data_IF_077852477431
#
_entry.id   IF_077852477431
#
_cell.length_a   1.000
_cell.length_b   1.000
_cell.length_c   1.000
_cell.angle_alpha   90.00
_cell.angle_beta   90.00
_cell.angle_gamma   90.00
#
_symmetry.space_group_name_H-M   'P 1'
#
loop_
_entity.id
_entity.type
_entity.pdbx_description
1 polymer ?
#
# COMPACT_ATOMS: atom_id res chain seq x y z
N UNK A 1 -20.60 -12.28 -5.21
CA UNK A 1 -20.33 -13.48 -3.62
C UNK A 1 -19.24 -12.83 -3.57
N UNK A 2 -19.72 -12.61 -1.74
CA UNK A 2 -18.97 -11.67 -0.74
C UNK A 2 -17.70 -12.71 -0.10
N UNK A 3 -16.66 -12.63 -0.35
CA UNK A 3 -16.11 -13.42 0.78
C UNK A 3 -15.35 -12.98 2.12
N UNK A 4 -15.90 -13.58 3.45
CA UNK A 4 -15.50 -12.66 4.73
C UNK A 4 -13.79 -13.45 5.01
N UNK A 5 -13.32 -12.05 4.59
CA UNK A 5 -11.53 -11.96 4.57
C UNK A 5 -11.05 -12.51 5.68
N UNK A 6 -11.65 -11.65 7.03
CA UNK A 6 -10.86 -12.43 8.56
C UNK A 6 -12.67 -11.85 9.40
N UNK A 7 -12.43 -12.70 10.72
CA UNK A 7 -13.29 -12.65 11.40
C UNK A 7 -13.21 -11.39 13.07
N UNK A 8 -14.43 -10.99 13.72
CA UNK A 8 -14.19 -9.71 13.72
C UNK A 8 -13.17 -8.91 13.96
N UNK A 9 -13.42 -7.56 13.30
CA UNK A 9 -12.42 -6.61 13.58
C UNK A 9 -12.82 -5.52 14.70
N UNK A 10 -11.49 -5.40 15.41
CA UNK A 10 -11.81 -5.05 16.80
C UNK A 10 -11.99 -3.48 15.87
N UNK A 11 -12.97 -3.12 16.72
CA UNK A 11 -13.62 -1.83 16.35
C UNK A 11 -13.04 -0.29 17.08
N UNK A 12 -11.96 -0.74 17.59
CA UNK A 12 -10.54 0.32 17.87
C UNK A 12 -9.75 1.52 17.12
N UNK A 13 -9.96 1.01 15.73
CA UNK A 13 -8.88 1.51 14.65
C UNK A 13 -9.45 1.58 13.66
N UNK A 14 -8.83 2.99 13.06
CA UNK A 14 -8.73 3.44 12.44
C UNK A 14 -8.38 2.23 10.77
N UNK A 15 -9.30 2.35 9.62
CA UNK A 15 -8.22 1.13 9.31
C UNK A 15 -8.37 1.44 7.43
N UNK A 16 -7.17 1.45 6.64
CA UNK A 16 -7.69 1.65 5.24
C UNK A 16 -7.47 0.65 4.54
N UNK A 17 -8.18 0.30 3.50
CA UNK A 17 -8.36 -0.85 2.53
C UNK A 17 -7.92 -0.68 1.23
N UNK A 18 -7.15 -1.65 0.47
CA UNK A 18 -7.01 -1.60 -1.03
C UNK A 18 -7.54 -2.91 -1.34
N UNK A 19 -7.91 -2.96 -2.80
CA UNK A 19 -8.28 -4.39 -3.66
C UNK A 19 -7.88 -4.51 -4.67
N UNK A 20 -6.80 -5.59 -5.16
CA UNK A 20 -6.25 -5.28 -6.83
C UNK A 20 -6.67 -6.63 -7.34
N UNK A 21 -6.98 -6.69 -8.29
CA UNK A 21 -7.14 -8.25 -9.04
C UNK A 21 -5.79 -8.59 -10.40
N UNK A 22 -4.91 -9.66 -9.68
CA UNK A 22 -3.94 -10.38 -10.27
C UNK A 22 -4.34 -10.61 -11.93
N UNK A 23 -3.41 -10.77 -13.00
CA UNK A 23 -3.53 -10.96 -14.22
C UNK A 23 -4.28 -12.79 -14.34
N UNK A 24 -4.68 -13.42 -12.82
CA UNK A 24 -4.70 -14.59 -12.95
C UNK A 24 -6.29 -14.95 -12.29
N UNK A 25 -6.62 -13.39 -12.40
CA UNK A 25 -8.33 -13.18 -11.65
C UNK A 25 -8.34 -13.59 -10.02
N UNK A 26 -7.33 -13.53 -9.42
CA UNK A 26 -6.97 -13.83 -8.11
C UNK A 26 -7.29 -12.87 -7.46
N UNK A 27 -7.80 -11.91 -6.69
CA UNK A 27 -7.86 -10.75 -5.42
C UNK A 27 -7.02 -10.66 -4.91
N UNK A 28 -6.22 -9.87 -4.43
CA UNK A 28 -5.71 -9.73 -3.47
C UNK A 28 -6.23 -7.80 -2.12
N UNK A 29 -6.08 -8.11 -0.81
CA UNK A 29 -6.53 -7.17 -0.85
C UNK A 29 -5.62 -6.51 0.29
N UNK A 30 -5.22 -5.12 0.79
CA UNK A 30 -4.16 -4.85 1.50
C UNK A 30 -4.79 -4.16 3.29
N UNK A 31 -4.33 -4.27 4.14
CA UNK A 31 -5.11 -3.75 4.91
C UNK A 31 -4.32 -3.34 5.95
N UNK A 32 -4.35 -1.26 6.24
CA UNK A 32 -3.39 -0.68 6.76
C UNK A 32 -4.07 -0.50 8.16
N UNK A 33 -3.40 -0.85 9.39
CA UNK A 33 -3.74 -0.65 11.11
C UNK A 33 -3.30 1.01 10.66
N UNK A 34 -4.25 2.13 10.62
CA UNK A 34 -3.95 3.42 10.89
C UNK A 34 -3.04 3.83 12.74
N UNK A 35 -3.51 2.87 13.66
CA UNK A 35 -3.33 2.99 15.31
C UNK A 35 -1.41 2.95 14.92
N UNK A 36 -1.15 2.10 14.71
CA UNK A 36 0.47 1.41 14.70
C UNK A 36 0.85 1.05 13.60
N UNK A 37 0.85 1.53 12.17
CA UNK A 37 0.94 1.24 10.70
C UNK A 37 1.59 -0.16 10.19
N UNK A 38 0.82 -1.28 11.03
CA UNK A 38 0.63 -2.42 10.47
C UNK A 38 0.16 -2.65 8.97
N UNK A 39 1.03 -3.51 8.29
CA UNK A 39 0.21 -3.88 7.01
C UNK A 39 0.21 -5.29 6.73
N UNK A 40 -1.01 -5.43 6.81
CA UNK A 40 -1.28 -7.05 6.51
C UNK A 40 -1.85 -7.44 4.88
N UNK A 41 -1.61 -8.21 3.98
CA UNK A 41 -2.16 -8.53 2.85
C UNK A 41 -2.97 -9.83 2.53
N UNK A 42 -4.07 -9.88 2.59
CA UNK A 42 -4.88 -11.34 2.08
C UNK A 42 -5.26 -11.24 0.77
N UNK A 43 -4.18 -12.66 0.55
CA UNK A 43 -4.48 -13.83 -0.81
C UNK A 43 -5.50 -14.45 -0.80
N UNK A 44 -6.13 -14.75 -2.28
CA UNK A 44 -7.04 -15.72 -2.36
C UNK A 44 -6.53 -16.75 -3.09
N UNK A 45 -6.39 -17.84 -3.07
CA UNK A 45 -6.32 -19.28 -3.75
C UNK A 45 -6.99 -18.96 -4.93
N UNK A 46 -8.14 -18.59 -5.37
CA UNK A 46 -8.94 -18.42 -6.47
C UNK A 46 -9.87 -17.39 -6.83
N UNK A 47 -10.61 -16.97 -7.84
CA UNK A 47 -11.30 -15.65 -7.91
C UNK A 47 -12.20 -15.88 -6.70
N UNK A 48 -12.82 -16.83 -6.62
CA UNK A 48 -14.25 -16.95 -5.34
C UNK A 48 -13.76 -16.15 -3.93
N UNK A 49 -12.25 -16.29 -4.36
CA UNK A 49 -11.83 -16.40 -2.29
C UNK A 49 -12.52 -16.82 -1.55
N UNK A 50 -12.70 -18.13 -1.57
CA UNK A 50 -13.09 -19.10 -0.77
C UNK A 50 -12.27 -19.77 0.90
N UNK A 51 -11.05 -19.47 0.28
CA UNK A 51 -9.61 -19.48 1.76
C UNK A 51 -8.89 -18.83 1.41
N UNK A 52 -9.01 -17.41 1.69
CA UNK A 52 -8.66 -16.28 2.13
C UNK A 52 -7.16 -16.77 2.95
N UNK A 53 -5.83 -16.14 2.77
CA UNK A 53 -4.76 -16.68 3.63
C UNK A 53 -3.98 -15.11 4.03
N UNK A 54 -4.07 -14.95 5.23
CA UNK A 54 -3.38 -13.64 5.82
C UNK A 54 -2.16 -13.45 5.89
N UNK A 55 -1.16 -12.55 5.18
CA UNK A 55 0.22 -12.68 5.64
C UNK A 55 0.40 -10.85 6.39
N UNK A 56 1.38 -10.67 7.20
CA UNK A 56 1.73 -9.73 7.58
C UNK A 56 2.94 -9.00 6.96
N UNK A 57 2.87 -8.22 5.90
CA UNK A 57 4.16 -7.68 4.99
C UNK A 57 4.70 -6.56 6.01
N UNK A 58 4.43 -6.04 6.72
CA UNK A 58 5.01 -5.66 7.99
C UNK A 58 4.68 -4.88 9.32
N UNK A 59 5.35 -5.33 10.02
CA UNK A 59 4.73 -4.93 11.46
C UNK A 59 4.04 -3.89 12.02
N UNK A 60 3.63 -3.75 13.10
CA UNK A 60 2.79 -2.50 13.38
C UNK A 60 4.00 -2.21 14.30
N UNK A 61 4.35 -0.82 14.74
CA UNK A 61 4.99 -0.75 15.82
C UNK A 61 4.50 0.55 16.86
N UNK A 62 4.98 0.17 18.08
CA UNK A 62 3.98 0.83 19.08
C UNK A 62 4.23 2.80 19.29
N UNK A 63 3.37 2.90 18.14
CA UNK A 63 2.65 4.73 18.07
C UNK A 63 2.09 5.13 19.38
N UNK A 64 2.70 5.63 20.28
CA UNK A 64 1.69 6.80 21.15
C UNK A 64 1.28 7.11 20.01
N UNK A 65 -0.21 7.43 20.51
CA UNK A 65 -1.25 7.95 19.64
C UNK A 65 -0.78 9.79 20.13
N UNK A 66 -0.07 10.34 18.90
CA UNK A 66 0.20 11.85 19.66
C UNK A 66 -1.45 12.24 18.78
N UNK A 67 -1.79 13.21 19.47
CA UNK A 67 -3.18 14.03 19.37
C UNK A 67 -2.98 14.66 18.10
N UNK A 68 -1.76 14.31 17.26
CA UNK A 68 -1.74 14.79 15.51
C UNK A 68 -1.82 13.40 15.31
N UNK A 69 -2.08 12.33 15.64
CA UNK A 69 -2.18 10.78 14.87
C UNK A 69 -4.00 10.59 14.13
N UNK A 70 -4.58 11.91 14.11
CA UNK A 70 -5.68 11.64 13.32
C UNK A 70 -5.39 11.71 11.73
N UNK A 71 -4.54 11.76 11.81
CA UNK A 71 -3.70 11.28 10.34
C UNK A 71 -4.01 10.02 9.91
N UNK A 72 -5.24 10.42 9.10
CA UNK A 72 -5.41 8.81 7.98
C UNK A 72 -4.09 8.23 7.48
N UNK A 73 -3.70 7.12 8.16
CA UNK A 73 -3.07 6.41 6.99
C UNK A 73 -3.65 6.01 5.68
N UNK A 74 -2.98 5.80 4.65
CA UNK A 74 -4.01 5.73 3.47
C UNK A 74 -2.87 4.17 2.88
N UNK A 75 -3.95 3.24 2.03
CA UNK A 75 -2.71 2.55 1.09
C UNK A 75 -3.97 2.46 -0.02
N UNK A 76 -2.72 2.37 -0.83
CA UNK A 76 -3.33 1.90 -2.32
C UNK A 76 -2.69 0.81 -2.85
N UNK A 77 -2.82 0.63 -4.23
CA UNK A 77 -2.24 -1.39 -4.52
C UNK A 77 -2.43 -1.72 -6.17
N UNK A 78 -1.41 -1.84 -6.63
CA UNK A 78 -1.59 -2.31 -8.09
C UNK A 78 -0.75 -3.70 -8.25
N UNK A 79 -1.46 -4.47 -9.00
CA UNK A 79 -0.72 -6.01 -9.40
C UNK A 79 0.26 -5.75 -10.48
N UNK A 80 1.60 -6.35 -10.08
CA UNK A 80 2.44 -6.62 -11.29
C UNK A 80 1.73 -7.69 -12.34
N UNK A 81 2.19 -8.16 -13.77
CA UNK A 81 1.66 -9.42 -14.39
C UNK A 81 2.49 -10.81 -13.89
N UNK A 82 3.54 -10.56 -13.08
CA UNK A 82 4.15 -11.86 -12.30
C UNK A 82 3.27 -12.11 -11.22
N UNK A 83 2.39 -11.41 -10.96
CA UNK A 83 1.57 -11.25 -9.49
C UNK A 83 1.66 -10.92 -8.10
N UNK A 84 2.62 -10.14 -8.14
CA UNK A 84 3.31 -9.08 -7.05
C UNK A 84 2.96 -8.32 -6.50
N UNK A 85 2.23 -7.38 -6.02
CA UNK A 85 2.09 -6.33 -5.77
C UNK A 85 2.79 -5.38 -5.23
N UNK A 86 2.53 -4.17 -5.69
CA UNK A 86 3.01 -3.05 -5.98
C UNK A 86 2.26 -1.86 -4.72
N UNK A 87 2.61 -1.65 -3.31
CA UNK A 87 1.66 -0.81 -2.48
C UNK A 87 2.04 0.36 -2.44
N UNK A 88 1.56 1.47 -2.15
CA UNK A 88 1.88 2.74 -2.00
C UNK A 88 1.28 2.85 -0.35
N UNK A 89 1.50 3.58 0.79
CA UNK A 89 1.23 4.11 1.80
C UNK A 89 1.51 5.25 2.43
N UNK A 90 0.68 5.69 3.06
CA UNK A 90 1.00 7.01 3.92
C UNK A 90 1.34 6.52 5.08
N UNK A 91 2.62 7.01 5.37
CA UNK A 91 3.05 6.48 6.59
C UNK A 91 2.36 6.93 8.20
N UNK A 92 1.61 6.30 9.14
CA UNK A 92 0.91 6.66 10.35
C UNK A 92 2.01 7.61 11.19
N UNK A 93 3.14 7.78 10.87
CA UNK A 93 4.09 8.56 12.27
C UNK A 93 4.41 9.64 11.50
N UNK A 94 4.83 9.81 10.36
CA UNK A 94 5.38 11.06 9.55
C UNK A 94 4.15 11.56 8.59
N UNK A 95 3.52 10.66 8.24
CA UNK A 95 2.49 11.10 6.73
C UNK A 95 3.68 10.86 5.58
N UNK A 96 4.63 10.64 5.38
CA UNK A 96 5.56 10.53 4.88
C UNK A 96 4.59 9.64 3.32
N UNK A 97 5.13 9.66 2.10
CA UNK A 97 4.39 8.55 1.00
C UNK A 97 5.57 7.58 0.40
N UNK A 98 5.29 6.30 1.10
CA UNK A 98 6.59 5.46 1.03
C UNK A 98 5.73 4.07 0.09
N UNK A 99 7.08 3.62 -1.34
CA UNK A 99 6.22 2.91 -1.90
C UNK A 99 7.17 1.20 -1.10
N UNK A 100 6.66 -0.04 -1.24
CA UNK A 100 6.26 -1.25 -0.89
C UNK A 100 6.44 -2.09 -1.99
N UNK A 101 7.72 -2.48 -2.48
CA UNK A 101 7.74 -3.58 -3.42
C UNK A 101 7.93 -4.67 -2.95
N UNK A 102 6.73 -5.87 -3.42
CA UNK A 102 6.86 -7.35 -2.90
C UNK A 102 7.81 -8.00 -3.45
N UNK A 103 8.44 -8.62 -2.81
CA UNK A 103 9.46 -9.67 -3.58
C UNK A 103 8.50 -11.18 -3.76
N UNK A 104 7.61 -11.46 -3.05
CA UNK A 104 6.83 -12.73 -3.71
C UNK A 104 5.01 -12.11 -3.84
N UNK A 105 4.38 -13.22 -4.14
CA UNK A 105 2.90 -12.95 -4.28
C UNK A 105 2.34 -12.39 -2.78
N UNK A 106 2.86 -12.91 -1.76
CA UNK A 106 2.53 -12.89 -0.48
C UNK A 106 2.91 -11.58 0.37
N UNK A 107 3.51 -11.14 -0.54
CA UNK A 107 4.33 -9.68 -0.04
C UNK A 107 5.08 -9.82 1.51
N UNK A 108 5.14 -11.24 2.02
CA UNK A 108 6.27 -11.43 3.03
C UNK A 108 7.83 -11.14 2.97
N UNK A 109 8.14 -10.69 1.96
CA UNK A 109 9.38 -9.41 1.97
C UNK A 109 9.15 -8.68 1.28
N UNK A 110 9.18 -7.45 1.73
CA UNK A 110 9.36 -5.77 1.02
C UNK A 110 10.42 -4.94 1.51
N UNK A 111 10.84 -4.60 0.04
CA UNK A 111 11.58 -3.35 0.22
C UNK A 111 11.09 -1.71 0.32
N UNK A 112 11.20 -0.89 0.98
CA UNK A 112 10.51 -0.01 1.47
C UNK A 112 11.36 1.07 1.08
N UNK A 113 10.87 2.07 0.03
CA UNK A 113 11.38 3.01 -1.00
C UNK A 113 10.55 4.56 -0.36
N UNK A 114 11.30 5.59 0.45
CA UNK A 114 10.41 6.59 0.47
C UNK A 114 10.34 7.43 -0.71
N UNK A 115 9.39 7.80 -0.66
CA UNK A 115 9.22 8.89 -2.36
C UNK A 115 9.00 10.33 -1.63
N UNK A 116 8.54 10.68 -0.32
CA UNK A 116 7.81 12.27 0.15
C UNK A 116 8.95 12.31 1.18
N UNK A 117 9.14 13.69 1.76
CA UNK A 117 9.25 13.81 3.21
C UNK A 117 7.87 13.86 4.33
N UNK A 118 8.31 13.48 5.11
CA UNK A 118 7.37 13.84 6.45
C UNK A 118 6.24 15.05 5.89
N UNK A 119 4.76 14.56 5.70
CA UNK A 119 3.46 15.40 5.28
C UNK A 119 2.14 15.24 6.11
N UNK A 120 2.00 15.91 7.27
CA UNK A 120 0.55 15.56 7.55
C UNK A 120 -0.49 15.93 6.99
N UNK A 121 -0.51 16.39 5.96
CA UNK A 121 -1.81 16.85 5.60
C UNK A 121 -1.70 16.93 3.80
N UNK A 122 -1.04 15.50 3.42
CA UNK A 122 -0.62 14.77 2.15
C UNK A 122 -2.29 14.07 1.92
N UNK A 123 -2.13 14.16 0.48
CA UNK A 123 -3.35 13.47 -0.02
C UNK A 123 -3.12 11.64 0.23
N UNK A 124 -3.79 10.90 -0.26
CA UNK A 124 -3.57 9.79 -0.21
C UNK A 124 -2.87 9.73 -1.59
N UNK A 125 -1.61 8.79 -1.63
CA UNK A 125 -1.07 8.23 -3.21
C UNK A 125 -2.00 7.20 -3.65
N UNK A 126 -1.52 7.23 -5.13
CA UNK A 126 -2.54 6.55 -5.74
C UNK A 126 -1.36 6.16 -6.77
N UNK A 127 -1.61 4.36 -6.98
CA UNK A 127 -0.23 3.47 -7.75
C UNK A 127 -1.48 3.22 -8.89
N UNK A 128 -0.62 2.90 -9.93
CA UNK A 128 -1.07 1.69 -10.95
C UNK A 128 0.15 1.45 -11.96
N UNK A 129 -0.09 0.28 -12.47
CA UNK A 129 1.34 -0.62 -13.32
C UNK A 129 0.95 -0.40 -14.23
N UNK A 130 2.11 -0.31 -15.57
CA UNK A 130 2.00 0.17 -17.13
C UNK A 130 2.31 -0.79 -17.50
N UNK A 131 2.14 -1.47 -19.08
CA UNK A 131 2.67 -2.69 -19.63
C UNK A 131 4.14 -2.58 -19.92
N UNK A 132 5.16 -2.27 -18.94
CA UNK A 132 6.43 -2.71 -19.28
C UNK A 132 6.60 -2.92 -17.70
N UNK A 133 5.72 -2.55 -17.01
CA UNK A 133 5.88 -3.64 -15.07
C UNK A 133 6.37 -2.06 -14.63
N UNK A 134 6.23 -1.03 -15.08
CA UNK A 134 6.94 0.23 -13.56
C UNK A 134 5.54 0.20 -12.83
N UNK A 135 5.68 0.93 -12.05
CA UNK A 135 4.78 1.38 -10.82
C UNK A 135 4.40 2.85 -10.91
N UNK A 136 3.52 3.59 -11.64
CA UNK A 136 3.26 4.77 -11.80
C UNK A 136 3.06 5.22 -10.40
N UNK A 137 3.18 6.35 -9.74
CA UNK A 137 2.81 6.84 -8.00
C UNK A 137 2.79 7.66 -8.07
N UNK A 138 1.30 8.55 -8.41
CA UNK A 138 0.82 9.78 -8.00
C UNK A 138 0.76 10.06 -6.72
N UNK A 139 1.93 11.16 -6.12
CA UNK A 139 1.77 11.86 -4.87
C UNK A 139 1.98 12.96 -4.28
N UNK A 140 1.53 13.78 -3.40
CA UNK A 140 2.04 15.21 -3.24
C UNK A 140 3.53 14.91 -2.28
N UNK A 141 4.62 16.20 -2.86
CA UNK A 141 5.59 16.26 -2.23
C UNK A 141 5.66 17.57 -1.45
N UNK A 142 5.71 17.90 -0.12
CA UNK A 142 5.83 18.87 0.51
C UNK A 142 6.82 19.53 0.25
N UNK A 143 7.62 19.38 0.45
CA UNK A 143 9.00 20.19 0.19
C UNK A 143 9.15 21.02 -1.29
N UNK A 144 8.67 19.71 -2.23
CA UNK A 144 8.38 20.04 -3.84
C UNK A 144 7.22 21.74 -4.02
N UNK A 145 6.03 21.06 -2.97
CA UNK A 145 4.88 22.12 -3.01
C UNK A 145 4.40 21.50 -4.52
N UNK A 146 4.65 20.40 -4.94
CA UNK A 146 4.25 19.98 -5.88
C UNK A 146 3.26 18.56 -6.24
N UNK A 147 2.29 18.21 -7.29
CA UNK A 147 2.24 16.78 -6.92
C UNK A 147 3.43 16.26 -8.12
N UNK A 148 3.56 14.87 -7.97
CA UNK A 148 4.43 14.39 -8.13
C UNK A 148 4.00 13.01 -9.11
N UNK A 149 4.61 12.66 -9.99
CA UNK A 149 4.04 11.38 -10.78
C UNK A 149 5.73 10.77 -10.94
N UNK A 150 5.95 9.97 -10.18
CA UNK A 150 7.10 9.12 -10.14
C UNK A 150 6.76 7.59 -10.96
N UNK A 151 7.52 7.54 -11.71
CA UNK A 151 8.13 5.95 -12.12
C UNK A 151 9.34 4.68 -11.20
N UNK A 152 8.37 3.61 -10.65
CA UNK A 152 9.49 3.38 -10.18
C UNK A 152 9.62 1.86 -10.77
N UNK A 153 10.63 1.19 -10.78
CA UNK A 153 11.33 0.30 -10.91
C UNK A 153 11.90 -0.95 -10.01
N UNK A 154 11.34 -1.72 -9.11
CA UNK A 154 11.89 -2.39 -7.95
C UNK A 154 12.07 -1.07 -7.12
N UNK A 155 13.13 -1.26 -6.22
CA UNK A 155 13.66 0.33 -4.94
C UNK A 155 14.08 1.62 -5.83
N UNK A 156 13.96 1.61 -6.97
CA UNK A 156 14.63 2.61 -8.37
C UNK A 156 13.35 3.52 -8.62
N UNK A 157 13.07 4.56 -8.10
CA UNK A 157 12.24 5.85 -8.59
C UNK A 157 12.64 6.60 -9.35
N UNK A 158 12.03 7.52 -10.14
CA UNK A 158 12.75 8.74 -10.63
C UNK A 158 11.07 9.54 -11.30
N UNK A 159 10.94 10.66 -11.93
CA UNK A 159 10.31 11.46 -12.36
C UNK A 159 9.80 10.18 -13.54
N UNK A 160 8.55 10.39 -13.80
CA UNK A 160 7.80 9.75 -15.24
C UNK A 160 8.03 10.36 -16.24
N UNK A 161 8.67 9.97 -17.29
CA UNK A 161 8.86 10.85 -18.62
C UNK A 161 7.79 11.52 -18.79
N UNK A 162 7.11 13.06 -19.29
CA UNK A 162 6.37 13.33 -19.91
C UNK A 162 6.00 12.47 -20.88
N UNK A 163 4.61 12.22 -21.07
CA UNK A 163 4.21 11.19 -22.33
C UNK A 163 4.52 12.01 -23.30
#
# INVERSE_FOLDING_TARGET
>A
MAAELESPFDDSGYRSLAVAVGADDRPVAARLNSRNGALSLITCADAACTTPRVTTAQDGRDTEPSYRSRVRGGVSMAMRADGRPVIVRRDVRDGSVRLLDCRDRGCARIDPVALSGPSYNSALPAVVTDAAGWALVAYQDPAARQIILAACSGGRCGLAPPA
#
